data_IF_558131324004
#
_entry.id   IF_558131324004
#
_cell.length_a   1.000
_cell.length_b   1.000
_cell.length_c   1.000
_cell.angle_alpha   90.00
_cell.angle_beta   90.00
_cell.angle_gamma   90.00
#
_symmetry.space_group_name_H-M   'P 1'
#
loop_
_entity.id
_entity.type
_entity.pdbx_description
1 polymer ?
#
# COMPACT_ATOMS: atom_id res chain seq x y z
N UNK A 1 20.09 -4.20 16.52
CA UNK A 1 19.37 -4.00 15.02
C UNK A 1 19.47 -2.76 14.61
N UNK A 2 20.63 -2.63 14.21
CA UNK A 2 20.94 -1.12 13.55
C UNK A 2 19.45 -0.64 12.30
N UNK A 3 19.65 0.50 12.84
CA UNK A 3 18.71 1.59 11.95
C UNK A 3 19.18 1.35 10.44
N UNK A 4 18.81 0.71 9.85
CA UNK A 4 19.40 0.96 8.64
C UNK A 4 18.89 2.02 7.96
N UNK A 5 19.13 2.80 6.88
CA UNK A 5 18.71 3.45 5.56
C UNK A 5 17.62 2.82 5.11
N UNK A 6 16.83 4.40 4.86
CA UNK A 6 15.45 3.80 4.11
C UNK A 6 15.64 3.50 2.80
N UNK A 7 14.94 2.47 2.18
CA UNK A 7 14.71 2.16 1.14
C UNK A 7 14.79 2.84 -0.40
N UNK A 8 14.02 4.50 0.14
CA UNK A 8 14.64 5.14 -1.14
C UNK A 8 14.11 6.47 -0.09
N UNK A 9 14.80 7.65 -0.66
CA UNK A 9 14.68 9.04 -0.54
C UNK A 9 14.13 9.80 -1.94
N UNK A 10 12.60 9.74 -1.61
CA UNK A 10 12.18 10.59 -2.79
C UNK A 10 11.95 12.19 -2.83
N UNK A 11 12.28 12.88 -3.71
CA UNK A 11 12.32 14.08 -3.68
C UNK A 11 11.34 15.25 -4.82
N UNK A 12 10.13 15.82 -4.39
CA UNK A 12 9.39 16.62 -5.59
C UNK A 12 9.11 18.05 -5.26
N UNK A 13 9.11 19.02 -5.72
CA UNK A 13 8.53 20.20 -4.94
C UNK A 13 8.86 20.62 -4.22
N UNK A 14 10.93 20.80 -3.85
CA UNK A 14 11.18 21.04 -2.62
C UNK A 14 11.25 20.52 -1.63
N UNK A 15 10.84 19.29 -1.43
CA UNK A 15 10.70 18.56 -0.29
C UNK A 15 11.21 17.11 -0.56
N UNK A 16 11.73 16.35 0.42
CA UNK A 16 11.46 15.41 0.49
C UNK A 16 11.41 14.04 1.69
N UNK A 17 11.22 12.80 1.23
CA UNK A 17 10.05 11.68 1.98
C UNK A 17 11.16 10.51 1.88
N UNK A 18 10.64 9.92 3.17
CA UNK A 18 11.45 8.42 2.61
C UNK A 18 10.09 7.70 2.35
N UNK A 19 10.74 6.84 1.53
CA UNK A 19 10.12 5.01 1.12
C UNK A 19 10.06 4.11 1.78
N UNK A 20 9.83 3.45 2.43
CA UNK A 20 9.80 2.34 2.57
C UNK A 20 8.77 1.23 1.66
N UNK A 21 9.34 0.16 1.01
CA UNK A 21 8.41 -0.66 0.78
C UNK A 21 8.46 -2.02 1.49
N UNK A 22 7.50 -3.08 1.38
CA UNK A 22 7.66 -4.07 2.34
C UNK A 22 6.66 -4.58 1.91
N UNK A 23 6.80 -5.87 1.15
CA UNK A 23 6.33 -7.32 0.96
C UNK A 23 5.71 -8.05 1.88
N UNK A 24 4.43 -8.27 2.38
CA UNK A 24 4.01 -8.86 3.75
C UNK A 24 3.23 -10.17 3.19
N UNK A 25 4.57 -11.41 3.16
CA UNK A 25 3.65 -12.53 2.53
C UNK A 25 2.51 -13.49 3.44
N UNK A 26 2.73 -12.62 4.97
CA UNK A 26 1.78 -13.30 5.41
C UNK A 26 1.51 -12.42 6.84
N UNK A 27 0.39 -12.16 7.13
CA UNK A 27 -0.29 -11.23 7.71
C UNK A 27 0.46 -11.09 9.15
N UNK A 28 0.63 -12.33 9.63
CA UNK A 28 1.40 -12.52 10.92
C UNK A 28 2.77 -12.04 11.35
N UNK A 29 3.23 -11.52 10.02
CA UNK A 29 4.91 -10.86 9.99
C UNK A 29 4.21 -9.35 9.72
N UNK A 30 3.39 -8.65 9.70
CA UNK A 30 2.86 -7.41 9.54
C UNK A 30 3.73 -6.36 10.18
N UNK A 31 2.80 -6.88 11.39
CA UNK A 31 3.99 -5.76 12.61
C UNK A 31 5.32 -5.52 12.61
N UNK A 32 5.79 -6.92 12.25
CA UNK A 32 7.58 -6.94 12.24
C UNK A 32 7.65 -5.99 11.35
N UNK A 33 7.73 -6.05 10.10
CA UNK A 33 7.63 -5.38 8.87
C UNK A 33 7.35 -3.78 8.76
N UNK A 34 6.61 -3.88 9.46
CA UNK A 34 5.98 -2.26 10.18
C UNK A 34 6.66 -1.35 10.87
N UNK A 35 6.68 -2.45 11.92
CA UNK A 35 7.47 -1.45 13.03
C UNK A 35 8.83 -1.34 12.48
N UNK A 36 9.49 -2.64 11.62
CA UNK A 36 10.86 -2.15 10.67
C UNK A 36 10.95 -1.26 10.05
N UNK A 37 9.67 -0.78 8.92
CA UNK A 37 9.69 0.42 8.20
C UNK A 37 9.96 1.50 8.77
N UNK A 38 8.50 1.63 10.23
CA UNK A 38 8.56 2.98 10.88
C UNK A 38 10.06 3.50 11.61
N UNK A 39 11.19 2.14 12.05
CA UNK A 39 12.19 2.64 12.42
C UNK A 39 13.44 3.09 11.69
N UNK A 40 13.32 2.74 10.12
CA UNK A 40 13.67 3.14 9.19
C UNK A 40 13.42 4.23 8.60
N UNK A 41 11.87 4.69 8.29
CA UNK A 41 11.98 6.32 8.06
C UNK A 41 12.18 7.25 9.77
N UNK A 42 11.84 6.82 10.69
CA UNK A 42 12.55 7.49 11.82
C UNK A 42 14.08 7.88 11.78
N UNK A 43 14.97 7.03 11.60
CA UNK A 43 16.27 7.14 11.36
C UNK A 43 16.42 8.01 10.16
N UNK A 44 15.55 8.38 9.29
CA UNK A 44 16.17 9.32 8.43
C UNK A 44 15.64 11.08 8.71
N UNK A 45 14.91 10.99 9.69
CA UNK A 45 14.45 12.60 10.10
C UNK A 45 14.00 13.22 9.43
N UNK A 46 13.63 12.60 8.27
CA UNK A 46 13.53 13.58 7.13
C UNK A 46 11.44 12.99 7.00
N UNK A 47 10.89 12.23 7.77
CA UNK A 47 9.63 11.56 7.56
C UNK A 47 9.11 10.40 6.19
N UNK A 48 8.27 10.26 6.26
CA UNK A 48 8.24 9.32 5.05
C UNK A 48 6.79 8.23 5.15
N UNK A 49 6.56 7.66 4.09
CA UNK A 49 5.92 6.59 3.64
C UNK A 49 6.22 5.63 3.55
N UNK A 50 5.37 4.60 4.05
CA UNK A 50 5.14 2.80 4.13
C UNK A 50 4.48 1.94 3.35
N UNK A 51 5.31 2.01 2.00
CA UNK A 51 4.31 1.14 0.98
C UNK A 51 3.92 -0.35 1.12
N UNK A 52 3.11 -1.00 0.95
CA UNK A 52 2.74 -2.33 1.67
C UNK A 52 2.05 -3.22 0.83
N UNK A 53 2.83 -3.98 -0.20
CA UNK A 53 2.28 -4.77 -0.85
C UNK A 53 1.83 -6.44 0.06
N UNK A 54 0.49 -6.45 0.10
CA UNK A 54 -0.14 -7.57 0.65
C UNK A 54 -0.50 -8.57 -0.23
N UNK A 55 -0.51 -8.69 -1.70
CA UNK A 55 -1.35 -9.40 -2.54
C UNK A 55 -0.99 -10.71 -2.19
N UNK A 56 0.12 -11.02 -1.68
CA UNK A 56 0.99 -12.77 -1.24
C UNK A 56 -0.03 -13.19 0.05
N UNK A 57 -0.19 -12.27 1.13
CA UNK A 57 -0.89 -12.40 2.06
C UNK A 57 -2.31 -12.85 1.79
N UNK A 58 -3.04 -11.91 1.23
CA UNK A 58 -4.27 -12.55 0.59
C UNK A 58 -4.26 -13.27 -0.77
N UNK A 59 -3.37 -13.45 -1.49
CA UNK A 59 -3.49 -14.81 -2.58
C UNK A 59 -1.98 -15.48 -2.26
N UNK A 60 -1.81 -16.10 -1.81
CA UNK A 60 -0.77 -16.68 -1.52
C UNK A 60 -0.09 -17.83 -2.95
N UNK A 61 -1.53 -18.78 -3.34
CA UNK A 61 -1.18 -19.34 -4.26
C UNK A 61 -1.12 -18.27 -5.96
N UNK A 62 -1.07 -16.70 -6.02
CA UNK A 62 -1.79 -16.38 -7.20
C UNK A 62 -2.66 -16.74 -7.91
N UNK A 63 -3.40 -17.46 -7.47
CA UNK A 63 -4.95 -18.06 -8.24
C UNK A 63 -5.42 -16.95 -9.17
N UNK A 64 -5.53 -17.45 -10.58
CA UNK A 64 -6.28 -16.60 -10.91
C UNK A 64 -8.07 -16.35 -10.52
N UNK A 65 -8.70 -15.48 -10.77
CA UNK A 65 -9.89 -15.59 -11.13
C UNK A 65 -10.79 -16.54 -11.55
N UNK A 66 -11.62 -16.86 -11.47
CA UNK A 66 -12.07 -18.58 -12.26
C UNK A 66 -13.23 -17.80 -13.44
N UNK A 67 -14.15 -16.90 -12.51
CA UNK A 67 -15.13 -16.25 -13.19
C UNK A 67 -14.30 -14.42 -13.79
N UNK A 68 -15.24 -14.25 -14.75
CA UNK A 68 -15.17 -13.06 -15.20
C UNK A 68 -15.37 -11.81 -13.92
N UNK A 69 -15.31 -11.15 -13.48
CA UNK A 69 -15.46 -10.04 -12.69
C UNK A 69 -15.53 -8.71 -13.15
N UNK A 70 -16.48 -7.95 -12.89
CA UNK A 70 -16.41 -6.12 -13.57
C UNK A 70 -15.01 -5.76 -12.55
N UNK A 71 -14.35 -4.56 -13.76
CA UNK A 71 -13.96 -3.61 -12.62
C UNK A 71 -14.29 -2.96 -11.73
N UNK A 72 -15.28 -2.67 -11.58
CA UNK A 72 -16.21 -1.93 -10.64
C UNK A 72 -16.44 -3.19 -9.36
N UNK A 73 -16.86 -4.19 -9.73
CA UNK A 73 -16.79 -5.28 -8.52
C UNK A 73 -15.95 -5.99 -8.18
N UNK A 74 -14.69 -5.58 -8.51
CA UNK A 74 -13.05 -5.62 -8.16
C UNK A 74 -13.06 -4.48 -7.61
N UNK A 75 -13.04 -3.48 -7.45
CA UNK A 75 -12.71 -2.02 -6.72
C UNK A 75 -13.40 -2.37 -5.71
N UNK A 76 -15.13 -2.58 -5.99
CA UNK A 76 -15.78 -2.48 -4.46
C UNK A 76 -14.90 -4.13 -3.06
N UNK A 77 -14.53 -4.88 -4.13
CA UNK A 77 -14.58 -5.80 -3.31
C UNK A 77 -12.83 -5.40 -2.44
N UNK A 78 -12.19 -5.03 -3.09
CA UNK A 78 -11.03 -4.00 -2.80
C UNK A 78 -11.03 -3.30 -1.59
N UNK A 79 -11.85 -2.31 -1.57
CA UNK A 79 -12.37 -1.24 -0.69
C UNK A 79 -12.56 -1.49 0.58
N UNK A 80 -13.80 -2.60 0.21
CA UNK A 80 -14.49 -3.75 1.50
C UNK A 80 -13.39 -4.06 2.28
N UNK A 81 -12.10 -5.09 1.45
CA UNK A 81 -11.56 -5.41 2.23
C UNK A 81 -10.05 -4.50 3.07
N UNK A 82 -9.78 -3.45 2.15
CA UNK A 82 -9.07 -2.66 2.93
C UNK A 82 -9.93 -2.16 4.00
N UNK A 83 -10.75 -1.65 4.12
CA UNK A 83 -12.01 -1.16 5.33
C UNK A 83 -11.82 -1.80 6.16
N UNK A 84 -12.02 -3.25 6.20
CA UNK A 84 -11.76 -4.01 7.59
C UNK A 84 -10.81 -4.51 7.93
N UNK A 85 -9.59 -4.18 7.13
CA UNK A 85 -7.99 -4.37 7.57
C UNK A 85 -7.71 -3.24 8.01
N UNK A 86 -7.99 -1.60 7.87
CA UNK A 86 -7.73 -0.53 8.08
C UNK A 86 -8.85 -0.66 9.91
N UNK A 87 -9.81 -1.19 9.63
CA UNK A 87 -10.27 -1.03 10.89
C UNK A 87 -9.60 -1.93 11.77
N UNK A 88 -9.16 -2.97 11.32
CA UNK A 88 -8.60 -3.77 12.33
C UNK A 88 -7.02 -3.77 12.74
N UNK A 89 -6.39 -3.28 12.25
CA UNK A 89 -5.24 -2.85 11.88
C UNK A 89 -4.68 -1.68 12.28
N UNK A 90 -5.22 -0.57 12.26
CA UNK A 90 -4.97 0.82 12.06
C UNK A 90 -4.58 1.18 13.95
N UNK A 91 -5.49 0.76 14.62
CA UNK A 91 -5.04 1.41 16.06
C UNK A 91 -3.50 0.75 16.36
N UNK A 92 -3.95 -0.67 16.18
CA UNK A 92 -2.24 -1.49 16.26
C UNK A 92 -0.76 -0.89 15.52
N UNK A 93 -1.10 -0.42 14.15
CA UNK A 93 -0.21 0.16 13.30
C UNK A 93 0.03 1.69 13.71
N UNK A 94 -0.70 2.57 14.39
CA UNK A 94 -0.27 3.99 14.79
C UNK A 94 0.06 3.57 16.56
N UNK A 95 0.44 2.55 17.27
CA UNK A 95 0.99 1.93 18.04
C UNK A 95 2.19 1.72 17.73
N UNK A 96 2.22 0.95 16.76
CA UNK A 96 3.59 0.00 16.20
C UNK A 96 4.63 0.94 15.69
N UNK A 97 4.09 2.16 14.88
CA UNK A 97 5.18 2.68 14.41
C UNK A 97 5.55 4.07 15.07
N UNK A 98 4.98 4.57 16.15
CA UNK A 98 4.75 5.29 17.78
C UNK A 98 4.79 7.45 16.43
N UNK A 99 4.17 8.29 17.51
CA UNK A 99 4.12 9.19 16.46
C UNK A 99 5.00 10.09 15.59
N UNK A 100 5.00 10.31 14.54
CA UNK A 100 5.34 11.59 13.53
C UNK A 100 5.76 11.26 12.45
N UNK A 101 6.74 10.21 12.29
CA UNK A 101 7.63 10.13 10.95
C UNK A 101 7.11 9.45 9.94
N UNK A 102 5.89 9.06 10.11
CA UNK A 102 5.33 8.16 8.90
C UNK A 102 3.64 8.58 8.70
N UNK A 103 3.61 9.42 7.26
CA UNK A 103 2.26 10.29 7.22
C UNK A 103 1.38 9.18 6.47
N UNK A 104 1.44 8.36 5.95
CA UNK A 104 0.49 7.39 5.49
C UNK A 104 0.78 5.74 5.55
N UNK A 105 0.11 4.72 5.25
CA UNK A 105 0.44 3.86 4.19
C UNK A 105 -0.43 3.66 3.38
N UNK A 106 0.18 2.78 1.93
CA UNK A 106 -0.24 2.99 1.05
C UNK A 106 -0.41 0.95 0.66
N UNK A 107 -1.35 0.78 0.81
CA UNK A 107 -2.04 -0.54 0.64
C UNK A 107 -1.63 -0.93 -0.93
N UNK A 108 -1.66 -1.79 -1.18
CA UNK A 108 -1.08 -2.74 -2.66
C UNK A 108 -1.98 -3.31 -2.58
N UNK A 109 -2.64 -4.54 -3.40
CA UNK A 109 -2.53 -5.26 -3.76
C UNK A 109 -2.78 -5.97 -5.39
N UNK A 110 -2.66 -6.69 -5.94
CA UNK A 110 -3.28 -7.28 -7.50
C UNK A 110 -4.13 -8.34 -7.58
N UNK A 111 -4.99 -8.62 -8.18
CA UNK A 111 -5.77 -9.37 -9.12
C UNK A 111 -5.27 -10.06 -10.29
N UNK A 112 -5.06 -11.55 -10.88
CA UNK A 112 -4.91 -11.88 -11.79
C UNK A 112 -6.54 -12.09 -12.34
N UNK A 113 -6.37 -11.22 -13.46
CA UNK A 113 -7.81 -11.63 -14.37
C UNK A 113 -7.70 -12.06 -15.81
N UNK A 114 -9.01 -12.85 -16.07
CA UNK A 114 -8.75 -13.29 -17.35
C UNK A 114 -8.68 -12.10 -18.29
N UNK A 115 -7.69 -11.99 -19.20
CA UNK A 115 -8.18 -10.56 -20.22
C UNK A 115 -9.32 -10.62 -20.75
N UNK A 116 -10.32 -9.12 -21.18
CA UNK A 116 -10.88 -9.03 -21.51
C UNK A 116 -11.74 -9.13 -22.45
N UNK A 117 -12.81 -10.37 -22.35
CA UNK A 117 -13.61 -10.72 -23.63
C UNK A 117 -13.11 -12.37 -23.76
N UNK A 118 -12.39 -12.81 -23.41
CA UNK A 118 -12.21 -14.96 -23.77
C UNK A 118 -12.44 -15.49 -22.65
N UNK A 119 -13.51 -16.27 -22.82
CA UNK A 119 -13.43 -17.09 -22.01
C UNK A 119 -12.75 -18.34 -21.51
N UNK A 120 -12.14 -18.78 -20.62
CA UNK A 120 -11.41 -19.99 -20.56
C UNK A 120 -10.72 -21.19 -21.44
N UNK A 121 -11.38 -20.92 -22.58
CA UNK A 121 -11.48 -22.42 -23.36
C UNK A 121 -9.73 -22.43 -24.15
N UNK A 122 -8.71 -21.55 -24.32
CA UNK A 122 -7.70 -21.94 -24.74
C UNK A 122 -6.71 -20.52 -24.71
N UNK A 123 -6.11 -20.74 -23.98
CA UNK A 123 -4.59 -19.55 -24.06
C UNK A 123 -4.88 -18.33 -24.29
N UNK A 124 -6.27 -17.82 -23.14
CA UNK A 124 -5.97 -16.55 -22.93
C UNK A 124 -5.09 -16.12 -21.87
N UNK A 125 -4.86 -14.88 -22.91
CA UNK A 125 -3.64 -14.02 -21.74
C UNK A 125 -4.38 -13.59 -20.47
N UNK A 126 -3.92 -14.04 -19.39
CA UNK A 126 -4.21 -13.50 -17.81
C UNK A 126 -3.60 -11.79 -17.87
N UNK A 127 -4.54 -11.33 -17.14
CA UNK A 127 -4.09 -9.57 -17.18
C UNK A 127 -3.73 -9.16 -15.84
N UNK A 128 -2.56 -8.28 -15.05
CA UNK A 128 -3.02 -7.94 -13.98
C UNK A 128 -3.87 -6.77 -13.54
N UNK A 129 -4.87 -6.84 -12.84
CA UNK A 129 -5.51 -5.74 -11.99
C UNK A 129 -4.83 -5.18 -10.56
N UNK A 130 -3.96 -3.94 -11.05
CA UNK A 130 -3.80 -3.49 -9.37
C UNK A 130 -4.83 -2.32 -8.77
N UNK A 131 -4.55 -2.57 -7.45
CA UNK A 131 -5.10 -1.91 -6.27
C UNK A 131 -4.47 -1.25 -5.93
N UNK A 132 -4.55 0.00 -5.55
CA UNK A 132 -4.08 1.00 -4.31
C UNK A 132 -5.09 1.67 -3.66
N UNK A 133 -4.71 1.49 -2.01
CA UNK A 133 -5.13 2.51 -1.16
C UNK A 133 -4.56 3.22 -0.27
N UNK A 134 -4.63 4.72 0.12
CA UNK A 134 -3.94 5.18 1.34
C UNK A 134 -4.78 4.95 2.59
N UNK A 135 -4.00 5.13 3.51
CA UNK A 135 -4.34 4.68 4.80
C UNK A 135 -3.59 5.92 5.98
N UNK A 136 -4.43 7.14 5.95
CA UNK A 136 -4.10 8.11 6.99
C UNK A 136 -3.72 7.73 8.48
N UNK A 137 -2.18 8.21 8.36
CA UNK A 137 -1.67 8.05 9.82
C UNK A 137 -1.97 9.19 10.78
N UNK A 138 -1.63 10.23 9.89
CA UNK A 138 -1.99 11.67 10.95
C UNK A 138 -3.70 11.77 11.36
N UNK A 139 -3.62 12.47 12.37
CA UNK A 139 -4.82 13.41 12.56
C UNK A 139 -4.89 14.29 11.38
N UNK A 140 -6.58 14.51 11.35
CA UNK A 140 -6.75 15.70 10.79
C UNK A 140 -6.73 17.03 11.34
N UNK A 141 -5.93 18.21 10.65
CA UNK A 141 -5.53 19.13 10.98
C UNK A 141 -3.84 19.50 11.40
N UNK A 142 -3.24 17.94 11.18
CA UNK A 142 -1.79 18.20 11.31
C UNK A 142 -1.24 18.82 10.25
N UNK A 143 -0.16 20.21 10.71
CA UNK A 143 0.53 20.87 10.13
C UNK A 143 1.65 19.73 8.90
N UNK A 144 1.99 18.44 9.35
CA UNK A 144 2.18 17.55 8.44
C UNK A 144 1.08 16.72 7.54
N UNK A 145 0.11 16.55 7.81
CA UNK A 145 -0.43 16.53 6.84
C UNK A 145 -0.45 17.04 5.28
N UNK A 146 -0.78 18.04 4.88
CA UNK A 146 -0.59 18.65 4.38
C UNK A 146 0.41 18.40 3.12
N UNK A 147 1.86 18.25 3.80
CA UNK A 147 2.64 17.87 2.95
C UNK A 147 2.45 16.45 2.73
N UNK A 148 2.13 15.77 3.32
CA UNK A 148 1.61 14.16 3.05
C UNK A 148 0.81 14.04 1.80
N UNK A 149 -0.36 14.67 1.89
CA UNK A 149 -0.85 15.29 0.70
C UNK A 149 -0.74 15.46 -0.45
N UNK A 150 -0.05 16.71 -0.43
CA UNK A 150 1.18 16.99 -1.73
C UNK A 150 1.51 15.86 -2.34
N UNK A 151 2.35 15.01 -1.67
CA UNK A 151 2.76 14.15 -1.96
C UNK A 151 2.01 12.33 -2.65
N UNK A 152 0.64 12.39 -1.71
CA UNK A 152 -0.36 11.66 -2.36
C UNK A 152 -0.86 12.24 -4.10
N UNK A 153 -0.96 13.31 -3.85
CA UNK A 153 -1.36 13.82 -5.06
C UNK A 153 -0.64 13.67 -6.45
N UNK A 154 0.69 13.83 -6.10
CA UNK A 154 1.99 13.70 -7.02
C UNK A 154 1.96 11.70 -7.72
N UNK A 155 1.50 10.61 -6.22
CA UNK A 155 1.62 9.46 -6.79
C UNK A 155 0.11 9.47 -7.44
N UNK A 156 -0.99 9.90 -7.07
CA UNK A 156 -2.41 9.92 -8.20
C UNK A 156 -2.15 10.03 -9.65
N UNK A 157 -1.78 11.34 -9.84
CA UNK A 157 -1.39 11.65 -11.07
C UNK A 157 -0.39 11.03 -12.05
N UNK A 158 0.57 10.09 -11.02
CA UNK A 158 1.25 9.09 -12.12
C UNK A 158 1.15 7.36 -12.27
N UNK A 159 -0.11 7.26 -11.58
CA UNK A 159 -0.73 6.13 -11.83
C UNK A 159 -1.52 6.03 -13.05
N UNK A 160 -0.67 5.11 -13.48
CA UNK A 160 -1.52 4.71 -14.92
C UNK A 160 -2.81 4.47 -14.67
N UNK A 161 -3.29 5.88 -16.10
CA UNK A 161 -4.91 5.90 -15.68
C UNK A 161 -5.67 4.33 -15.99
N UNK A 162 -6.59 4.21 -15.43
CA UNK A 162 -7.41 2.46 -15.15
C UNK A 162 -7.91 2.49 -16.61
#
# INVERSE_FOLDING_TARGET
>A
MGAGKADWVLTASGSSWSLEAKRIKSLNKMEKHIRKAGKQITATKIGGVIAVDISLAVNPSCSPLSTFVSDDDIQKAHSMRTDCFVKEYLPSIREWIGSKSVGFLLFHDFVIVPASGVTPAGNSPWGLFGLWQKVDLLSPGSTNKDRYDNLWSLFEIALPNP
#
